data_IF_139320720952
#
_entry.id   IF_139320720952
#
_cell.length_a   1.000
_cell.length_b   1.000
_cell.length_c   1.000
_cell.angle_alpha   90.00
_cell.angle_beta   90.00
_cell.angle_gamma   90.00
#
_symmetry.space_group_name_H-M   'P 1'
#
loop_
_entity.id
_entity.type
_entity.pdbx_description
1 polymer ?
#
# COMPACT_ATOMS: atom_id res chain seq x y z
N UNK A 1 -50.15 -19.94 19.69
CA UNK A 1 -49.25 -18.44 19.56
C UNK A 1 -48.36 -18.76 19.04
N UNK A 2 -47.35 -18.78 18.38
CA UNK A 2 -45.73 -18.61 17.59
C UNK A 2 -45.62 -17.17 17.42
N UNK A 3 -44.79 -16.82 18.87
CA UNK A 3 -44.11 -15.43 18.18
C UNK A 3 -42.76 -15.76 17.03
N UNK A 4 -42.90 -15.40 15.81
CA UNK A 4 -41.16 -15.61 15.23
C UNK A 4 -40.38 -15.01 15.63
N UNK A 5 -38.78 -14.85 15.84
CA UNK A 5 -37.61 -14.18 16.14
C UNK A 5 -37.81 -13.10 14.74
N UNK A 6 -37.68 -11.85 15.22
CA UNK A 6 -37.23 -10.85 14.48
C UNK A 6 -35.56 -10.67 13.99
N UNK A 7 -35.57 -11.01 12.44
CA UNK A 7 -34.55 -10.83 12.07
C UNK A 7 -33.58 -9.88 12.13
N UNK A 8 -32.63 -9.60 13.34
CA UNK A 8 -32.45 -8.58 13.03
C UNK A 8 -30.89 -8.21 12.32
N UNK A 9 -30.71 -6.94 11.88
CA UNK A 9 -29.78 -6.48 10.84
C UNK A 9 -28.55 -6.95 11.16
N UNK A 10 -28.20 -8.18 10.51
CA UNK A 10 -26.53 -8.44 10.96
C UNK A 10 -25.83 -7.90 9.45
N UNK A 11 -26.73 -7.66 8.74
CA UNK A 11 -26.32 -6.94 7.05
C UNK A 11 -25.59 -6.31 7.13
N UNK A 12 -26.31 -5.42 7.57
CA UNK A 12 -25.86 -3.91 6.82
C UNK A 12 -24.49 -3.03 7.71
N UNK A 13 -24.04 -4.02 9.32
CA UNK A 13 -22.56 -3.73 9.63
C UNK A 13 -21.59 -4.42 9.35
N UNK A 14 -21.87 -5.59 8.37
CA UNK A 14 -20.83 -6.28 7.88
C UNK A 14 -20.73 -5.86 6.80
N UNK A 15 -21.47 -4.98 5.84
CA UNK A 15 -21.48 -4.33 4.53
C UNK A 15 -20.26 -3.10 4.85
N UNK A 16 -20.21 -2.23 6.05
CA UNK A 16 -19.49 -1.24 6.21
C UNK A 16 -17.89 -1.48 6.81
N UNK A 17 -17.27 -2.81 7.25
CA UNK A 17 -16.58 -2.79 7.33
C UNK A 17 -15.05 -3.41 6.43
N UNK A 18 -16.33 -3.38 5.44
CA UNK A 18 -15.42 -3.75 4.28
C UNK A 18 -14.52 -3.27 3.10
N UNK A 19 -14.68 -1.80 3.68
CA UNK A 19 -14.02 -0.75 2.75
C UNK A 19 -13.59 0.53 3.40
N UNK A 20 -12.44 -0.15 3.81
CA UNK A 20 -11.80 0.73 4.94
C UNK A 20 -10.34 0.93 4.06
N UNK A 21 -9.61 1.50 3.71
CA UNK A 21 -8.19 1.38 3.03
C UNK A 21 -7.44 2.79 2.44
N UNK A 22 -6.33 3.07 2.58
CA UNK A 22 -5.93 4.11 1.94
C UNK A 22 -6.41 4.28 0.25
N UNK A 23 -6.34 5.38 0.09
CA UNK A 23 -6.46 5.22 -1.49
C UNK A 23 -5.61 4.66 -2.08
N UNK A 24 -5.59 3.89 -3.07
CA UNK A 24 -5.05 2.95 -3.91
C UNK A 24 -3.73 4.01 -4.63
N UNK A 25 -4.07 4.95 -4.89
CA UNK A 25 -3.03 5.81 -5.83
C UNK A 25 -2.25 6.19 -4.66
N UNK A 26 -1.54 6.26 -3.70
CA UNK A 26 -1.43 6.88 -2.76
C UNK A 26 -0.05 5.90 -2.34
N UNK A 27 -0.38 4.91 -2.29
CA UNK A 27 0.52 3.57 -2.60
C UNK A 27 1.94 4.07 -3.64
N UNK A 28 1.57 4.77 -4.54
CA UNK A 28 2.78 5.10 -5.59
C UNK A 28 3.20 5.95 -5.37
N UNK A 29 2.66 6.95 -4.02
CA UNK A 29 3.64 8.09 -3.96
C UNK A 29 5.48 7.75 -3.07
N UNK A 30 5.44 7.17 -2.62
CA UNK A 30 6.68 6.46 -2.17
C UNK A 30 7.50 5.92 -3.58
N UNK A 31 7.20 4.99 -4.28
CA UNK A 31 7.79 4.15 -5.52
C UNK A 31 8.02 5.74 -6.43
N UNK A 32 7.06 5.97 -6.41
CA UNK A 32 7.42 8.05 -7.48
C UNK A 32 8.26 8.72 -6.99
N UNK A 33 8.06 9.35 -5.96
CA UNK A 33 9.22 10.29 -4.84
C UNK A 33 10.55 9.60 -5.00
N UNK A 34 10.63 8.52 -4.52
CA UNK A 34 12.00 7.98 -4.20
C UNK A 34 12.78 7.59 -5.36
N UNK A 35 11.89 6.91 -6.84
CA UNK A 35 12.36 6.78 -8.27
C UNK A 35 12.83 8.02 -9.05
N UNK A 36 11.65 8.80 -9.11
CA UNK A 36 12.18 9.99 -9.77
C UNK A 36 13.13 10.77 -8.54
N UNK A 37 13.46 10.90 -7.60
CA UNK A 37 14.50 11.31 -6.67
C UNK A 37 15.73 10.87 -7.29
N UNK A 38 16.51 9.53 -7.31
CA UNK A 38 17.44 8.57 -7.63
C UNK A 38 17.60 9.21 -8.93
N UNK A 39 16.54 9.38 -9.98
CA UNK A 39 16.98 9.65 -11.47
C UNK A 39 17.25 8.05 -12.15
N UNK A 40 16.66 7.82 -13.21
CA UNK A 40 16.48 7.42 -14.10
C UNK A 40 17.74 7.07 -14.54
N UNK A 41 19.32 7.19 -13.98
CA UNK A 41 20.45 6.63 -14.30
C UNK A 41 20.48 5.02 -12.43
N UNK A 42 19.93 5.04 -12.10
CA UNK A 42 19.58 4.46 -10.68
C UNK A 42 18.20 3.45 -10.85
N UNK A 43 17.13 4.30 -11.26
CA UNK A 43 15.75 4.14 -11.21
C UNK A 43 15.35 4.19 -12.65
N UNK A 44 15.52 3.08 -13.90
CA UNK A 44 15.41 3.27 -15.39
C UNK A 44 13.37 3.50 -15.52
N UNK A 45 12.88 4.44 -16.42
CA UNK A 45 11.32 3.95 -16.82
C UNK A 45 10.64 2.87 -16.23
N UNK A 46 11.57 1.76 -16.55
CA UNK A 46 11.01 0.39 -16.65
C UNK A 46 10.47 -0.22 -15.21
N UNK A 47 11.65 0.23 -14.45
CA UNK A 47 11.70 -0.05 -13.12
C UNK A 47 11.37 0.71 -11.77
N UNK A 48 10.67 1.97 -12.10
CA UNK A 48 10.22 3.24 -11.80
C UNK A 48 8.36 2.36 -11.52
N UNK A 49 8.04 2.28 -13.18
CA UNK A 49 6.99 1.98 -13.81
C UNK A 49 6.46 0.35 -12.42
N UNK A 50 7.20 -0.65 -12.74
CA UNK A 50 7.53 -1.95 -12.24
C UNK A 50 7.13 -1.63 -10.24
N UNK A 51 7.67 -0.45 -9.91
CA UNK A 51 7.54 -0.25 -8.62
C UNK A 51 6.29 0.51 -8.65
N UNK A 52 5.99 1.11 -9.18
CA UNK A 52 4.46 1.77 -8.58
C UNK A 52 3.18 0.76 -8.59
N UNK A 53 3.49 -0.22 -9.95
CA UNK A 53 2.57 -1.68 -9.93
C UNK A 53 2.65 -2.12 -8.53
N UNK A 54 3.61 -2.97 -8.64
CA UNK A 54 4.38 -3.87 -7.30
C UNK A 54 3.53 -3.01 -6.31
N UNK A 55 4.01 -1.50 -5.63
CA UNK A 55 3.04 -1.20 -5.10
C UNK A 55 1.85 -0.76 -4.58
N UNK A 56 0.99 -0.75 -5.79
CA UNK A 56 -0.38 -1.24 -5.66
C UNK A 56 -0.85 -2.61 -5.56
N UNK A 57 -0.07 -3.15 -6.01
CA UNK A 57 -0.58 -5.10 -6.27
C UNK A 57 -0.93 -5.75 -5.06
N UNK A 58 -0.39 -5.48 -3.76
CA UNK A 58 -1.42 -6.06 -2.36
C UNK A 58 -2.81 -5.79 -2.51
N UNK A 59 -3.12 -4.54 -3.11
CA UNK A 59 -4.61 -4.00 -2.60
C UNK A 59 -5.44 -5.08 -4.04
N UNK A 60 -4.90 -5.87 -4.98
CA UNK A 60 -5.56 -6.22 -5.47
C UNK A 60 -6.16 -7.66 -4.68
N UNK A 61 -5.88 -7.80 -3.40
CA UNK A 61 -6.50 -9.02 -2.76
C UNK A 61 -8.22 -8.66 -2.57
N UNK A 62 -8.32 -7.56 -2.86
CA UNK A 62 -9.77 -7.11 -2.66
C UNK A 62 -10.49 -7.70 -3.72
N UNK A 63 -10.25 -8.16 -4.61
CA UNK A 63 -10.88 -9.15 -5.42
C UNK A 63 -11.09 -10.60 -4.61
N UNK A 64 -10.44 -11.26 -3.81
CA UNK A 64 -10.92 -12.10 -3.00
C UNK A 64 -11.82 -12.11 -2.59
N UNK A 65 -12.50 -11.06 -2.24
CA UNK A 65 -14.30 -10.62 -1.89
C UNK A 65 -15.40 -11.26 -2.55
N UNK A 66 -15.07 -11.01 -3.76
CA UNK A 66 -15.79 -11.57 -4.80
C UNK A 66 -15.73 -13.05 -4.99
N UNK A 67 -14.89 -13.97 -4.29
CA UNK A 67 -14.57 -15.36 -4.24
C UNK A 67 -14.72 -15.61 -2.71
N UNK A 68 -15.74 -14.80 -2.09
CA UNK A 68 -16.47 -14.88 -1.07
C UNK A 68 -15.45 -15.61 0.54
N UNK A 69 -13.86 -14.72 0.11
CA UNK A 69 -13.00 -15.13 1.07
C UNK A 69 -13.20 -13.54 2.11
N UNK A 70 -13.42 -14.43 3.46
CA UNK A 70 -13.62 -13.16 4.09
C UNK A 70 -12.38 -12.28 4.70
N UNK A 71 -12.49 -10.88 4.96
CA UNK A 71 -11.47 -10.20 5.28
C UNK A 71 -10.62 -10.43 5.81
N UNK A 72 -11.00 -11.03 7.13
CA UNK A 72 -9.98 -11.71 8.24
C UNK A 72 -9.40 -12.68 8.31
N UNK A 73 -9.74 -13.49 7.05
CA UNK A 73 -8.92 -14.68 6.31
C UNK A 73 -7.20 -14.56 5.95
N UNK A 74 -6.57 -15.29 6.32
CA UNK A 74 -4.96 -15.49 5.74
C UNK A 74 -4.91 -14.84 4.17
N UNK A 75 -5.92 -15.18 3.27
CA UNK A 75 -5.72 -14.68 1.95
C UNK A 75 -7.00 -13.07 1.86
N UNK A 76 -7.06 -13.45 2.73
CA UNK A 76 -8.55 -12.08 2.76
C UNK A 76 -7.55 -10.42 3.01
N UNK A 77 -8.52 -9.59 2.78
CA UNK A 77 -7.57 -8.09 2.35
C UNK A 77 -6.58 -7.81 3.55
N UNK A 78 -5.30 -7.31 3.58
CA UNK A 78 -4.49 -6.86 4.31
C UNK A 78 -3.69 -8.47 4.92
N UNK A 79 -4.07 -9.76 4.50
CA UNK A 79 -3.43 -10.70 5.03
C UNK A 79 -1.70 -11.13 4.40
N UNK A 80 -1.52 -12.11 3.89
CA UNK A 80 -1.02 -12.59 3.02
C UNK A 80 0.19 -12.07 1.72
N UNK A 81 -0.55 -11.17 1.03
CA UNK A 81 -0.34 -10.12 0.35
C UNK A 81 0.16 -8.78 0.63
N UNK A 82 0.48 -8.57 2.13
CA UNK A 82 0.90 -7.59 2.86
C UNK A 82 1.88 -7.92 3.87
N UNK A 83 2.37 -9.32 4.17
CA UNK A 83 3.44 -10.25 4.99
C UNK A 83 4.90 -9.65 4.05
N UNK A 84 5.32 -9.75 4.93
CA UNK A 84 6.99 -9.57 5.03
C UNK A 84 7.65 -10.63 4.09
N UNK A 85 6.95 -12.33 3.94
CA UNK A 85 7.46 -13.32 3.06
C UNK A 85 6.76 -12.45 1.73
N UNK A 86 5.85 -12.12 1.46
CA UNK A 86 5.29 -11.43 0.16
C UNK A 86 6.62 -10.23 -0.54
N UNK A 87 6.40 -9.52 0.63
CA UNK A 87 7.63 -8.22 0.45
C UNK A 87 8.87 -8.87 0.15
N UNK A 88 9.33 -9.74 0.10
CA UNK A 88 11.13 -10.64 0.36
C UNK A 88 11.20 -11.42 -1.23
N UNK A 89 9.59 -12.32 -1.80
CA UNK A 89 9.74 -13.04 -2.36
C UNK A 89 9.30 -12.58 -3.39
N UNK A 90 8.87 -11.39 -4.10
CA UNK A 90 8.27 -10.87 -4.92
C UNK A 90 9.34 -10.21 -5.74
N UNK A 91 10.50 -9.06 -4.98
CA UNK A 91 11.62 -8.91 -5.74
C UNK A 91 12.18 -9.93 -5.86
N UNK A 92 12.63 -10.83 -4.75
CA UNK A 92 14.09 -11.93 -5.03
C UNK A 92 12.97 -12.20 -5.98
N UNK A 93 12.37 -12.96 -7.35
CA UNK A 93 11.66 -13.48 -8.05
C UNK A 93 11.85 -11.73 -9.47
N UNK A 94 11.54 -11.08 -9.08
CA UNK A 94 11.96 -10.22 -10.03
C UNK A 94 13.28 -9.83 -10.40
N UNK A 95 14.21 -9.73 -9.59
CA UNK A 95 15.67 -9.69 -9.66
C UNK A 95 16.30 -10.43 -10.27
N UNK A 96 15.73 -11.49 -10.58
CA UNK A 96 15.79 -12.77 -11.83
C UNK A 96 16.14 -12.49 -13.56
N UNK A 97 14.78 -11.17 -13.57
CA UNK A 97 14.89 -10.47 -14.73
C UNK A 97 15.27 -9.02 -14.55
N UNK A 98 16.29 -8.82 -13.89
CA UNK A 98 16.40 -7.54 -14.24
C UNK A 98 16.81 -6.90 -15.42
N UNK A 99 17.84 -7.46 -16.26
CA UNK A 99 17.75 -7.28 -17.53
C UNK A 99 16.79 -6.41 -18.28
N UNK A 100 15.75 -6.62 -17.99
CA UNK A 100 14.77 -6.37 -18.74
C UNK A 100 14.05 -5.01 -18.28
N UNK A 101 14.61 -4.99 -16.81
CA UNK A 101 14.00 -3.78 -15.86
C UNK A 101 15.37 -2.61 -16.17
N UNK A 102 16.45 -2.82 -17.04
CA UNK A 102 17.63 -2.12 -17.80
C UNK A 102 18.32 -1.85 -15.59
N UNK A 103 18.38 -2.41 -15.00
CA UNK A 103 19.05 -2.26 -13.46
C UNK A 103 20.24 -2.82 -13.59
N UNK A 104 20.79 -2.96 -12.20
CA UNK A 104 21.16 -3.98 -11.74
C UNK A 104 20.11 -4.95 -10.59
N UNK A 105 20.74 -6.42 -10.64
CA UNK A 105 19.71 -7.14 -9.55
C UNK A 105 19.74 -6.49 -8.30
N UNK A 106 20.54 -5.89 -7.52
CA UNK A 106 20.36 -4.92 -6.67
C UNK A 106 19.78 -3.89 -6.87
N UNK A 107 19.65 -2.96 -7.30
CA UNK A 107 18.32 -2.37 -7.58
C UNK A 107 17.14 -2.34 -7.89
N UNK A 108 16.92 -3.44 -9.11
CA UNK A 108 15.51 -4.16 -8.68
C UNK A 108 15.36 -4.54 -7.53
N UNK A 109 15.90 -5.46 -6.90
CA UNK A 109 15.11 -5.95 -5.86
C UNK A 109 15.02 -5.06 -4.72
N UNK A 110 16.13 -4.03 -4.49
CA UNK A 110 15.95 -2.87 -3.37
C UNK A 110 14.70 -1.93 -3.39
N UNK A 111 14.76 -1.97 -4.41
CA UNK A 111 13.89 -0.28 -4.89
C UNK A 111 12.27 -1.71 -4.91
N UNK A 112 12.11 -2.66 -5.52
CA UNK A 112 10.77 -3.26 -5.57
C UNK A 112 10.46 -4.00 -3.89
N UNK A 113 11.70 -3.98 -3.36
CA UNK A 113 11.36 -4.33 -1.72
C UNK A 113 10.72 -3.52 -0.65
N UNK A 114 11.69 -2.11 -0.97
CA UNK A 114 11.20 -0.52 -0.81
C UNK A 114 9.25 -0.74 -1.41
N UNK A 115 9.11 -0.23 -2.12
CA UNK A 115 7.97 -0.59 -3.17
C UNK A 115 7.10 -1.04 -2.20
N UNK A 116 6.93 -2.54 -1.75
CA UNK A 116 6.19 -3.03 -1.13
C UNK A 116 5.97 -2.90 0.15
N UNK A 117 7.03 -2.83 0.83
CA UNK A 117 7.57 -2.39 2.23
C UNK A 117 6.68 -1.18 2.50
N UNK A 118 6.59 -0.42 1.86
CA UNK A 118 5.84 0.89 1.74
C UNK A 118 4.65 0.87 2.14
N UNK A 119 3.89 -0.32 0.88
CA UNK A 119 2.52 -0.71 1.11
C UNK A 119 2.06 -0.59 2.35
N UNK A 120 2.87 -2.10 2.82
CA UNK A 120 2.31 -2.39 4.15
C UNK A 120 2.47 -1.80 5.33
N UNK A 121 3.43 -0.89 5.18
CA UNK A 121 4.05 0.56 6.07
C UNK A 121 2.66 1.21 5.90
N UNK A 122 2.19 2.06 4.94
CA UNK A 122 0.89 3.10 4.76
C UNK A 122 -0.34 2.50 5.36
N UNK A 123 -0.32 1.25 4.99
CA UNK A 123 -1.59 0.39 5.48
C UNK A 123 -1.86 0.18 7.26
N UNK A 124 -0.69 0.02 7.35
CA UNK A 124 -0.13 -0.01 8.90
C UNK A 124 -0.51 1.18 9.82
N UNK A 125 -0.50 2.53 8.92
CA UNK A 125 -0.45 4.10 9.74
C UNK A 125 -1.96 4.46 9.29
N UNK A 126 -3.36 3.32 8.94
CA UNK A 126 -4.26 3.83 8.44
C UNK A 126 -4.90 3.78 10.17
N UNK A 127 -6.42 4.40 9.68
CA UNK A 127 -7.26 4.60 11.65
C UNK A 127 -7.53 3.88 11.02
N UNK A 128 -8.20 2.75 10.33
CA UNK A 128 -9.36 1.50 10.04
C UNK A 128 -8.73 0.15 9.75
N UNK A 129 -10.00 -0.74 9.48
CA UNK A 129 -9.54 -1.72 9.07
C UNK A 129 -8.93 -2.75 10.07
N UNK A 130 -8.43 -4.07 9.55
CA UNK A 130 -7.86 -5.33 10.89
C UNK A 130 -6.48 -5.23 11.00
N UNK A 131 -6.22 -4.41 10.79
CA UNK A 131 -4.26 -4.26 10.71
C UNK A 131 -3.66 -5.20 9.90
N UNK A 132 -2.06 -5.16 9.49
CA UNK A 132 -1.73 -5.86 8.51
C UNK A 132 -1.06 -6.88 9.19
N UNK A 133 -1.17 -7.89 7.94
CA UNK A 133 -0.48 -9.83 8.49
C UNK A 133 0.68 -9.67 8.03
N UNK A 134 1.38 -8.96 9.17
CA UNK A 134 3.26 -8.30 8.72
C UNK A 134 4.02 -10.09 8.75
N UNK A 135 3.49 -10.94 9.88
CA UNK A 135 4.08 -11.96 10.30
C UNK A 135 3.46 -13.13 9.78
N UNK A 136 2.88 -13.43 8.62
CA UNK A 136 2.55 -14.56 7.97
C UNK A 136 3.10 -15.16 7.35
N UNK A 137 3.77 -16.56 7.05
CA UNK A 137 2.97 -17.54 7.91
C UNK A 137 3.18 -17.90 9.14
N UNK A 138 4.23 -17.38 9.90
CA UNK A 138 4.61 -17.83 10.90
C UNK A 138 3.14 -17.48 12.25
N UNK A 139 2.24 -16.11 11.94
CA UNK A 139 1.87 -16.01 12.37
C UNK A 139 0.48 -15.08 11.98
N UNK A 140 -0.76 -15.12 12.15
CA UNK A 140 -2.27 -14.63 11.61
C UNK A 140 -2.21 -13.73 12.11
N UNK A 141 -1.34 -12.88 13.33
CA UNK A 141 -2.09 -11.97 13.72
C UNK A 141 -1.82 -10.27 13.34
N UNK A 142 -2.46 -10.04 12.91
CA UNK A 142 -2.62 -8.13 12.26
C UNK A 142 -2.33 -7.35 13.10
N UNK A 143 -1.52 -6.09 12.92
CA UNK A 143 -0.73 -5.28 13.33
C UNK A 143 -1.24 -3.83 12.61
N UNK A 144 -1.17 -2.83 13.96
CA UNK A 144 -1.39 -1.62 13.50
C UNK A 144 -0.13 -1.14 13.88
N UNK A 145 0.06 0.13 13.19
CA UNK A 145 1.61 1.09 14.20
C UNK A 145 1.01 2.24 15.16
N UNK A 146 2.08 2.26 16.03
CA UNK A 146 1.72 3.03 17.25
C UNK A 146 0.76 4.32 17.21
N UNK A 147 1.00 4.75 15.64
CA UNK A 147 0.39 6.33 15.12
C UNK A 147 -0.17 6.03 14.08
N UNK A 148 -1.67 5.88 14.36
CA UNK A 148 -2.59 5.83 13.01
C UNK A 148 -2.76 7.46 12.40
N UNK A 149 -2.02 7.58 11.85
CA UNK A 149 -2.25 9.14 10.85
C UNK A 149 -2.89 9.57 9.61
N UNK A 150 -2.94 7.97 9.27
CA UNK A 150 -3.99 8.33 7.98
C UNK A 150 -5.15 7.88 8.16
N UNK A 151 -6.00 8.47 7.57
CA UNK A 151 -7.67 8.49 7.43
C UNK A 151 -8.15 7.34 6.31
N UNK A 152 -8.70 6.29 6.71
CA UNK A 152 -9.21 5.44 5.47
C UNK A 152 -9.88 5.78 4.48
N UNK A 153 -9.85 5.80 3.02
CA UNK A 153 -10.49 6.62 2.36
C UNK A 153 -11.96 5.59 1.72
N UNK A 154 -13.12 6.60 1.71
CA UNK A 154 -14.09 5.60 1.67
C UNK A 154 -14.24 5.23 0.15
N UNK A 155 -15.10 3.97 -0.07
CA UNK A 155 -15.07 3.37 -1.55
C UNK A 155 -16.08 3.52 -2.34
N UNK A 156 -16.78 4.54 -2.09
CA UNK A 156 -17.97 5.36 -3.25
C UNK A 156 -16.89 6.72 -3.29
N UNK A 157 -16.77 6.76 -4.53
CA UNK A 157 -16.77 7.79 -5.34
C UNK A 157 -16.86 9.39 -4.54
N UNK A 158 -18.42 9.26 -4.79
CA UNK A 158 -19.18 10.17 -4.17
C UNK A 158 -18.36 10.80 -2.65
N UNK A 159 -18.09 9.60 -1.87
CA UNK A 159 -18.11 10.36 -0.36
C UNK A 159 -16.85 10.69 0.19
N UNK A 160 -15.86 10.84 -1.93
CA UNK A 160 -14.75 12.34 -1.91
C UNK A 160 -15.19 13.26 -2.09
N UNK A 161 -16.58 13.85 -2.43
CA UNK A 161 -16.52 15.44 -2.20
C UNK A 161 -17.55 15.50 -1.11
N UNK A 162 -17.33 14.60 0.21
CA UNK A 162 -17.83 14.77 1.70
C UNK A 162 -16.42 15.51 2.46
N UNK A 163 -16.95 15.86 3.46
CA UNK A 163 -15.77 16.35 4.35
C UNK A 163 -15.13 14.91 4.92
N UNK A 164 -15.64 13.78 4.43
CA UNK A 164 -14.82 12.71 4.84
C UNK A 164 -13.71 12.53 3.76
N UNK A 165 -14.01 12.58 2.80
CA UNK A 165 -13.40 12.71 1.74
C UNK A 165 -12.54 13.70 1.73
N UNK A 166 -12.40 14.80 2.03
CA UNK A 166 -11.84 16.07 2.12
C UNK A 166 -10.58 15.61 3.26
N UNK A 167 -11.02 15.28 4.44
CA UNK A 167 -10.04 14.79 5.94
C UNK A 167 -9.41 13.51 5.22
N UNK A 168 -9.46 12.71 4.05
CA UNK A 168 -9.06 11.49 3.57
C UNK A 168 -7.69 12.32 2.76
N UNK A 169 -7.80 13.09 1.99
CA UNK A 169 -7.28 13.54 1.05
C UNK A 169 -6.00 14.47 1.51
N UNK A 170 -6.38 15.13 2.80
CA UNK A 170 -5.54 15.61 3.42
C UNK A 170 -4.48 15.25 4.17
N UNK A 171 -4.85 14.17 4.77
CA UNK A 171 -4.58 13.29 5.63
C UNK A 171 -2.96 12.43 4.88
N UNK A 172 -3.35 12.51 3.61
CA UNK A 172 -2.79 11.53 2.46
C UNK A 172 -1.69 12.51 2.04
N UNK A 173 -1.97 13.69 1.46
CA UNK A 173 -1.18 14.97 1.34
C UNK A 173 -0.35 15.26 2.46
N UNK A 174 -0.32 15.00 3.84
CA UNK A 174 0.25 15.59 4.65
C UNK A 174 1.35 14.64 4.99
N UNK A 175 0.69 13.38 5.54
CA UNK A 175 1.73 12.39 5.78
C UNK A 175 2.22 11.63 4.43
N UNK A 176 2.06 11.67 3.34
CA UNK A 176 2.66 11.06 2.71
C UNK A 176 2.88 11.57 1.65
N UNK A 177 2.14 12.31 0.81
CA UNK A 177 2.62 12.90 -0.39
C UNK A 177 3.80 14.40 0.08
N UNK A 178 3.70 14.88 0.82
CA UNK A 178 4.40 16.03 1.14
C UNK A 178 6.15 15.43 2.05
N UNK A 179 5.93 14.67 2.61
CA UNK A 179 7.35 13.90 3.26
C UNK A 179 7.94 13.26 1.76
N UNK A 180 7.08 12.61 1.13
CA UNK A 180 7.68 11.96 -0.11
C UNK A 180 7.48 12.96 -1.20
N UNK A 181 7.46 13.90 -1.63
CA UNK A 181 8.03 15.14 -2.31
C UNK A 181 9.58 15.99 -1.51
N UNK A 182 8.98 16.30 -0.36
CA UNK A 182 10.62 16.43 0.33
C UNK A 182 11.48 15.89 0.10
N UNK A 183 11.41 14.23 0.40
CA UNK A 183 12.45 13.30 -0.08
C UNK A 183 13.25 13.23 -1.25
N UNK A 184 12.29 13.42 -2.17
CA UNK A 184 12.20 13.39 -3.83
C UNK A 184 13.66 14.59 -4.41
N UNK A 185 12.77 15.79 -3.76
CA UNK A 185 13.80 17.19 -3.98
C UNK A 185 15.01 16.84 -3.18
N UNK A 186 14.95 16.25 -1.97
CA UNK A 186 16.54 16.40 -1.44
C UNK A 186 17.26 15.24 -2.27
N UNK A 187 16.69 14.56 -2.57
CA UNK A 187 17.85 13.48 -3.39
C UNK A 187 17.91 13.83 -4.88
N UNK A 188 17.06 14.67 -5.68
CA UNK A 188 17.46 15.58 -6.56
C UNK A 188 18.40 16.88 -6.82
N UNK A 189 18.10 17.59 -5.39
CA UNK A 189 19.12 18.25 -5.27
C UNK A 189 20.93 17.83 -4.89
N UNK A 190 21.25 16.68 -4.31
CA UNK A 190 21.94 15.65 -4.35
C UNK A 190 22.32 15.16 -5.38
N UNK A 191 21.74 15.07 -6.01
CA UNK A 191 22.48 14.42 -7.71
C UNK A 191 22.96 15.47 -8.53
N UNK A 192 22.56 16.42 -8.63
CA UNK A 192 23.08 17.95 -9.04
C UNK A 192 23.99 18.54 -8.40
N UNK A 193 24.57 18.46 -6.96
CA UNK A 193 25.43 18.70 -6.55
C UNK A 193 26.55 17.46 -6.30
N UNK A 194 26.57 16.29 -6.41
CA UNK A 194 27.25 15.89 -7.28
C UNK A 194 27.87 15.38 -8.29
N UNK A 195 27.24 16.19 -9.11
CA UNK A 195 28.04 16.17 -10.60
C UNK A 195 28.49 17.08 -11.24
N UNK A 196 28.31 17.91 -10.16
CA UNK A 196 29.61 19.50 -10.53
C UNK A 196 30.66 18.92 -9.77
N UNK A 197 31.50 18.10 -9.10
CA UNK A 197 32.41 17.57 -8.23
C UNK A 197 33.09 16.78 -9.49
#
# INVERSE_FOLDING_TARGET
MFTSPSGGRVGASFQLELYEMPTIVTHAAVPLCLGLGLGSRIIPPRLLLAGVAIAMLPDADVLAFKLGVAYGHVFGHRGFTHSLLFAFALPTLAMLFHRQFKASAAAVWSFLLVSLLSHSLLDSLTTGGKGVGWLWPWRDERFFAPWQVIRVAPFKLEAYLTARGEAVILSELYWVWLPGVVLMLVLMGWRVWGRGR
#
